data_IF_053283848005
#
_entry.id   IF_053283848005
#
_cell.length_a   1.000
_cell.length_b   1.000
_cell.length_c   1.000
_cell.angle_alpha   90.00
_cell.angle_beta   90.00
_cell.angle_gamma   90.00
#
_symmetry.space_group_name_H-M   'P 1'
#
loop_
_entity.id
_entity.type
_entity.pdbx_description
1 polymer ?
#
# COMPACT_ATOMS: atom_id res chain seq x y z
N UNK A 1 -12.48 -8.82 23.35
CA UNK A 1 -11.40 -10.23 23.16
C UNK A 1 -10.76 -9.77 22.05
N UNK A 2 -10.77 -8.84 21.07
CA UNK A 2 -9.92 -8.31 20.45
C UNK A 2 -8.45 -7.91 19.68
N UNK A 3 -7.43 -8.15 20.89
CA UNK A 3 -6.00 -7.26 21.21
C UNK A 3 -5.60 -8.36 21.36
N UNK A 4 -5.03 -9.55 20.48
CA UNK A 4 -3.93 -10.34 21.09
C UNK A 4 -3.31 -10.74 19.43
N UNK A 5 -3.49 -10.42 18.33
CA UNK A 5 -3.19 -10.59 16.68
C UNK A 5 -2.61 -9.99 16.51
N UNK A 6 -0.80 -9.95 16.68
CA UNK A 6 -0.17 -8.98 16.24
C UNK A 6 -0.11 -9.14 14.28
N UNK A 7 -0.45 -7.75 13.93
CA UNK A 7 -1.09 -7.87 12.13
C UNK A 7 0.03 -8.08 11.53
N UNK A 8 1.01 -8.24 12.16
CA UNK A 8 2.46 -9.32 11.11
C UNK A 8 1.67 -10.48 10.97
N UNK A 9 1.10 -11.04 11.79
CA UNK A 9 0.83 -12.50 11.17
C UNK A 9 0.09 -13.17 10.31
N UNK A 10 -1.25 -12.14 10.36
CA UNK A 10 -2.00 -12.32 8.94
C UNK A 10 -1.54 -12.03 8.16
N UNK A 11 -0.74 -11.21 8.11
CA UNK A 11 0.36 -10.90 6.65
C UNK A 11 0.81 -12.03 6.28
N UNK A 12 1.76 -12.88 6.63
CA UNK A 12 2.56 -13.46 7.24
C UNK A 12 1.82 -14.72 6.40
N UNK A 13 0.72 -15.33 7.36
CA UNK A 13 -0.11 -16.12 6.42
C UNK A 13 -0.62 -15.92 5.04
N UNK A 14 -1.68 -15.03 4.89
CA UNK A 14 -2.06 -14.02 4.00
C UNK A 14 -0.85 -14.34 2.21
N UNK A 15 0.93 -13.80 2.79
CA UNK A 15 1.69 -13.78 1.91
C UNK A 15 2.09 -15.22 1.79
N UNK A 16 2.23 -16.33 2.52
CA UNK A 16 2.12 -17.64 2.28
C UNK A 16 1.17 -17.86 1.44
N UNK A 17 0.17 -17.77 1.73
CA UNK A 17 -0.42 -18.38 0.85
C UNK A 17 -0.39 -18.11 -0.56
N UNK A 18 -0.30 -16.74 -0.66
CA UNK A 18 -0.27 -16.40 -2.37
C UNK A 18 0.92 -16.78 -2.67
N UNK A 19 2.04 -16.16 -2.22
CA UNK A 19 3.10 -17.40 -2.58
C UNK A 19 3.04 -18.76 -2.88
N UNK A 20 2.50 -19.63 -1.81
CA UNK A 20 2.54 -21.40 -2.29
C UNK A 20 1.28 -21.24 -3.35
N UNK A 21 0.26 -20.54 -3.78
CA UNK A 21 -0.85 -20.19 -4.56
C UNK A 21 -0.18 -20.31 -6.19
N UNK A 22 0.53 -19.53 -5.98
CA UNK A 22 1.46 -18.69 -7.58
C UNK A 22 2.29 -19.84 -7.59
N UNK A 23 3.64 -20.73 -6.35
CA UNK A 23 4.51 -21.15 -6.84
C UNK A 23 3.62 -22.83 -7.26
N UNK A 24 2.46 -23.50 -7.28
CA UNK A 24 1.46 -23.79 -7.55
C UNK A 24 1.28 -23.87 -9.15
N UNK A 25 0.42 -22.71 -9.28
CA UNK A 25 0.41 -22.33 -10.89
C UNK A 25 1.53 -22.53 -11.60
N UNK A 26 2.76 -22.14 -11.13
CA UNK A 26 3.78 -21.78 -11.71
C UNK A 26 4.10 -23.64 -12.37
N UNK A 27 4.36 -24.30 -11.30
CA UNK A 27 4.24 -25.86 -11.31
C UNK A 27 3.37 -26.46 -12.28
N UNK A 28 2.08 -26.13 -12.31
CA UNK A 28 1.10 -26.40 -13.33
C UNK A 28 1.03 -26.05 -14.58
N UNK A 29 1.54 -25.00 -14.72
CA UNK A 29 1.97 -24.21 -15.89
C UNK A 29 3.20 -24.43 -16.65
N UNK A 30 4.43 -25.26 -16.36
CA UNK A 30 5.34 -25.92 -16.35
C UNK A 30 6.21 -24.52 -16.58
N UNK A 31 6.40 -23.72 -16.50
CA UNK A 31 7.03 -22.89 -16.54
C UNK A 31 7.73 -22.86 -15.54
N UNK A 32 8.53 -23.72 -15.34
CA UNK A 32 9.30 -23.78 -13.76
C UNK A 32 10.88 -23.73 -14.38
N UNK A 33 10.89 -22.75 -15.28
CA UNK A 33 12.68 -22.26 -15.71
C UNK A 33 13.44 -21.64 -15.25
N UNK A 34 13.11 -21.40 -13.88
CA UNK A 34 13.80 -21.09 -13.10
C UNK A 34 15.24 -20.38 -12.74
N UNK A 35 15.66 -19.41 -13.24
CA UNK A 35 16.95 -19.03 -13.04
C UNK A 35 17.20 -18.38 -11.56
N UNK A 36 17.43 -18.88 -10.80
CA UNK A 36 18.21 -18.79 -9.29
C UNK A 36 18.10 -17.30 -9.40
N UNK A 37 19.09 -16.71 -10.00
CA UNK A 37 19.63 -15.15 -10.33
C UNK A 37 18.25 -14.91 -10.21
N UNK A 38 16.69 -14.96 -10.70
CA UNK A 38 15.74 -13.94 -10.94
C UNK A 38 14.81 -14.48 -9.66
N UNK A 39 15.07 -15.30 -9.34
CA UNK A 39 14.48 -15.57 -7.50
C UNK A 39 15.11 -15.24 -6.49
N UNK A 40 16.55 -15.02 -6.46
CA UNK A 40 17.03 -13.98 -5.28
C UNK A 40 16.83 -12.79 -5.44
N UNK A 41 16.86 -12.09 -7.51
CA UNK A 41 15.91 -11.05 -7.23
C UNK A 41 14.70 -10.89 -6.83
N UNK A 42 14.16 -11.19 -7.16
CA UNK A 42 12.38 -11.51 -6.51
C UNK A 42 12.36 -11.45 -4.93
N UNK A 43 12.82 -12.63 -3.94
CA UNK A 43 13.01 -12.76 -2.90
C UNK A 43 13.22 -10.75 -2.12
N UNK A 44 14.46 -10.43 -3.14
CA UNK A 44 14.90 -9.35 -2.43
C UNK A 44 13.84 -8.42 -2.83
N UNK A 45 13.43 -7.62 -3.72
CA UNK A 45 12.23 -7.23 -4.08
C UNK A 45 11.25 -7.32 -3.35
N UNK A 46 10.95 -8.25 -3.01
CA UNK A 46 9.79 -8.73 -2.31
C UNK A 46 10.07 -8.01 -0.85
N UNK A 47 10.85 -8.82 -0.45
CA UNK A 47 11.67 -8.25 0.72
C UNK A 47 11.70 -6.63 1.29
N UNK A 48 12.30 -6.09 0.30
CA UNK A 48 12.01 -4.57 0.20
C UNK A 48 10.67 -3.57 0.41
N UNK A 49 10.05 -4.29 -0.65
CA UNK A 49 8.88 -3.49 -1.36
C UNK A 49 7.77 -3.71 -0.53
N UNK A 50 7.16 -4.98 0.28
CA UNK A 50 6.12 -5.69 0.63
C UNK A 50 6.89 -5.67 1.86
N UNK A 51 7.61 -6.36 2.66
CA UNK A 51 8.19 -6.62 3.95
C UNK A 51 8.51 -5.62 4.74
N UNK A 52 9.87 -4.96 4.21
CA UNK A 52 9.95 -3.64 5.33
C UNK A 52 9.30 -2.41 4.79
N UNK A 53 8.16 -2.36 4.17
CA UNK A 53 7.25 -1.03 3.68
C UNK A 53 5.83 -1.33 4.54
N UNK A 54 5.60 -2.95 4.71
CA UNK A 54 4.96 -3.17 6.15
C UNK A 54 5.36 -2.97 7.06
N UNK A 55 6.86 -3.57 7.62
CA UNK A 55 7.00 -2.92 8.87
C UNK A 55 7.47 -1.38 9.42
N UNK A 56 7.41 -0.47 8.20
CA UNK A 56 8.01 0.94 8.71
C UNK A 56 6.21 0.91 8.69
N UNK A 57 4.89 0.67 7.67
CA UNK A 57 3.89 1.33 8.18
C UNK A 57 3.12 0.66 9.31
N UNK A 58 3.47 -0.51 9.75
CA UNK A 58 2.84 -0.94 11.26
C UNK A 58 3.49 0.02 12.34
N UNK A 59 5.08 0.17 12.56
CA UNK A 59 5.48 0.85 13.26
C UNK A 59 5.12 2.41 13.38
N UNK A 60 4.73 2.92 11.97
CA UNK A 60 4.82 4.47 12.17
C UNK A 60 3.15 4.99 12.47
N UNK A 61 1.99 3.49 12.29
CA UNK A 61 0.81 3.49 13.38
C UNK A 61 0.72 3.09 14.77
N UNK A 62 1.88 2.58 14.94
CA UNK A 62 1.93 2.94 16.50
C UNK A 62 2.58 3.97 16.65
N UNK A 63 3.11 4.48 16.46
CA UNK A 63 3.73 5.73 16.98
C UNK A 63 3.10 7.27 16.96
N UNK A 64 2.53 7.31 15.68
CA UNK A 64 1.79 8.11 15.15
C UNK A 64 0.28 8.53 15.27
N UNK A 65 -0.41 7.06 15.69
CA UNK A 65 -1.80 6.96 15.74
C UNK A 65 -2.24 6.82 14.29
N UNK A 66 -3.61 6.09 13.76
CA UNK A 66 -4.00 5.41 12.61
C UNK A 66 -4.47 6.61 11.51
N UNK A 67 -4.78 7.53 12.19
CA UNK A 67 -5.39 9.09 11.39
C UNK A 67 -4.37 9.71 10.94
N UNK A 68 -3.00 9.76 11.63
CA UNK A 68 -2.13 10.48 10.95
C UNK A 68 -1.47 9.90 10.18
N UNK A 69 -1.29 8.27 10.33
CA UNK A 69 -0.68 7.38 9.12
C UNK A 69 -1.64 7.42 7.38
N UNK A 70 -2.90 7.31 8.06
CA UNK A 70 -3.45 7.29 6.45
C UNK A 70 -3.69 8.68 6.06
N UNK A 71 -3.59 9.94 6.60
CA UNK A 71 -3.07 11.15 5.70
C UNK A 71 -1.49 11.12 4.85
N UNK A 72 -0.50 10.51 5.93
CA UNK A 72 0.29 10.38 4.68
C UNK A 72 0.56 8.95 3.57
N UNK A 73 -0.37 8.23 3.97
CA UNK A 73 -0.54 7.58 2.76
C UNK A 73 -1.16 7.92 1.44
N UNK A 74 -1.94 9.16 1.88
CA UNK A 74 -2.74 9.84 0.54
C UNK A 74 -1.84 10.68 -0.16
N UNK A 75 -0.40 10.75 0.16
CA UNK A 75 0.83 10.82 -0.84
C UNK A 75 1.26 9.78 -1.45
N UNK A 76 1.26 8.55 -1.70
CA UNK A 76 1.46 7.38 -1.99
C UNK A 76 1.68 7.39 -3.08
N UNK A 77 0.16 7.76 -3.99
CA UNK A 77 0.12 7.67 -5.12
C UNK A 77 1.03 8.65 -6.08
N UNK A 78 0.97 9.67 -5.56
CA UNK A 78 1.83 11.14 -6.23
C UNK A 78 3.07 10.41 -5.99
N UNK A 79 4.06 10.09 -4.82
CA UNK A 79 5.23 10.12 -5.26
C UNK A 79 4.95 8.77 -5.92
N UNK A 80 4.25 7.29 -5.82
CA UNK A 80 4.53 6.44 -7.00
C UNK A 80 4.36 6.96 -8.32
N UNK A 81 3.55 7.86 -9.00
CA UNK A 81 3.81 9.02 -10.07
C UNK A 81 5.27 9.10 -10.54
N UNK A 82 5.57 10.11 -9.58
CA UNK A 82 6.88 10.86 -10.00
C UNK A 82 8.13 9.44 -10.32
N UNK A 83 7.77 8.27 -9.44
CA UNK A 83 8.97 7.60 -9.28
C UNK A 83 8.78 6.58 -10.77
N UNK A 84 7.57 6.72 -11.15
CA UNK A 84 6.97 5.70 -12.40
C UNK A 84 8.24 6.75 -14.04
N UNK A 85 7.59 8.13 -13.97
CA UNK A 85 8.16 8.81 -14.72
C UNK A 85 9.68 8.80 -14.39
N UNK A 86 10.25 9.04 -13.30
CA UNK A 86 11.97 8.49 -13.47
C UNK A 86 12.75 7.25 -13.67
N UNK A 87 11.75 6.41 -13.40
CA UNK A 87 12.26 4.71 -13.49
C UNK A 87 12.05 4.38 -14.64
N UNK A 88 10.46 4.74 -15.20
CA UNK A 88 10.36 3.75 -16.14
C UNK A 88 10.49 4.84 -17.87
N UNK A 89 10.59 6.28 -17.60
CA UNK A 89 11.33 7.17 -19.05
C UNK A 89 10.09 6.68 -20.03
N UNK A 90 9.12 6.44 -19.51
CA UNK A 90 7.97 6.68 -20.73
C UNK A 90 7.82 7.51 -21.01
N UNK A 91 6.96 7.65 -22.58
CA UNK A 91 6.80 8.96 -23.22
C UNK A 91 5.76 9.37 -22.58
N UNK A 92 5.44 10.65 -21.82
CA UNK A 92 4.18 10.93 -21.08
C UNK A 92 2.84 11.38 -22.09
N UNK A 93 2.11 9.52 -21.87
CA UNK A 93 0.72 9.83 -22.70
C UNK A 93 0.05 10.55 -22.12
N UNK A 94 -0.72 11.60 -23.09
CA UNK A 94 -1.50 12.39 -22.52
C UNK A 94 -3.19 11.73 -21.29
N UNK A 95 -2.73 10.71 -21.70
CA UNK A 95 -3.82 9.61 -20.47
C UNK A 95 -3.23 9.32 -18.66
N UNK A 96 -1.67 9.68 -19.23
CA UNK A 96 -1.35 9.92 -17.73
C UNK A 96 -1.38 11.80 -17.07
N UNK A 97 -1.30 12.33 -18.13
CA UNK A 97 -2.01 13.64 -17.87
C UNK A 97 -3.42 13.79 -16.60
N UNK A 98 -4.63 13.02 -17.66
CA UNK A 98 -5.32 12.78 -16.93
C UNK A 98 -5.97 12.40 -15.82
N UNK A 99 -4.70 10.87 -15.74
CA UNK A 99 -4.88 10.24 -14.71
C UNK A 99 -4.74 11.30 -13.16
N UNK A 100 -3.47 12.22 -13.51
CA UNK A 100 -2.90 12.48 -12.65
C UNK A 100 -3.66 13.63 -11.96
N UNK A 101 -4.39 14.29 -12.87
CA UNK A 101 -5.33 15.37 -12.33
C UNK A 101 -6.26 14.48 -11.66
N UNK A 102 -7.09 13.55 -11.59
CA UNK A 102 -7.86 12.88 -11.79
C UNK A 102 -7.62 12.52 -9.69
N UNK A 103 -6.85 12.00 -9.60
CA UNK A 103 -5.60 11.47 -8.74
C UNK A 103 -5.43 12.47 -7.49
N UNK A 104 -5.57 13.75 -8.06
CA UNK A 104 -5.24 15.06 -7.24
C UNK A 104 -6.73 15.41 -7.16
N UNK A 105 -7.70 15.34 -7.56
CA UNK A 105 -9.08 15.89 -7.47
C UNK A 105 -9.83 14.38 -6.56
N UNK A 106 -9.35 13.31 -6.84
CA UNK A 106 -10.12 12.27 -5.96
C UNK A 106 -9.74 12.38 -4.40
N UNK A 107 -7.88 12.78 -4.32
CA UNK A 107 -7.73 13.36 -2.88
C UNK A 107 -8.06 14.25 -2.22
N UNK A 108 -8.52 15.29 -3.16
CA UNK A 108 -9.28 16.62 -2.73
C UNK A 108 -10.60 16.08 -1.83
N UNK A 109 -11.50 15.41 -3.20
CA UNK A 109 -12.33 15.08 -2.38
C UNK A 109 -12.90 14.08 -0.96
N UNK A 110 -11.29 13.32 -1.25
CA UNK A 110 -11.33 12.20 0.53
C UNK A 110 -10.76 12.89 1.64
N UNK A 111 -9.85 14.54 1.80
CA UNK A 111 -9.48 14.99 2.08
C UNK A 111 -11.15 15.46 2.72
N UNK A 112 -11.65 16.32 1.75
CA UNK A 112 -12.87 16.83 2.20
C UNK A 112 -14.57 16.19 3.30
N UNK A 113 -14.26 15.26 2.75
CA UNK A 113 -15.13 14.16 3.58
C UNK A 113 -14.69 13.92 4.86
N UNK A 114 -13.57 13.24 5.21
CA UNK A 114 -12.60 13.30 6.62
C UNK A 114 -12.89 14.43 7.31
N UNK A 115 -12.91 15.65 6.95
CA UNK A 115 -12.73 16.65 7.83
C UNK A 115 -14.75 16.84 7.95
N UNK A 116 -15.60 16.45 7.34
CA UNK A 116 -17.15 16.54 7.40
C UNK A 116 -17.12 15.34 8.68
N UNK A 117 -17.17 14.04 8.63
CA UNK A 117 -17.13 13.07 9.70
C UNK A 117 -16.18 13.87 11.20
N UNK A 118 -15.26 14.23 11.13
CA UNK A 118 -14.56 14.87 12.41
C UNK A 118 -15.48 15.79 13.02
N UNK A 119 -15.62 16.66 12.38
CA UNK A 119 -16.33 18.06 12.77
C UNK A 119 -17.59 17.50 13.65
N UNK A 120 -18.71 16.54 12.84
CA UNK A 120 -19.95 15.61 13.82
C UNK A 120 -19.57 15.10 14.99
N UNK A 121 -18.26 14.11 15.34
CA UNK A 121 -18.07 13.37 16.37
C UNK A 121 -17.51 14.57 18.16
N UNK A 122 -16.67 16.30 17.51
CA UNK A 122 -16.76 16.72 18.64
C UNK A 122 -18.23 17.70 18.99
N UNK A 123 -19.30 17.17 18.10
CA UNK A 123 -20.25 17.96 18.39
C UNK A 123 -21.14 17.12 19.77
N UNK A 124 -20.80 15.86 19.60
CA UNK A 124 -21.81 15.03 20.84
C UNK A 124 -21.12 14.77 21.78
N UNK A 125 -19.78 15.74 22.66
CA UNK A 125 -19.70 15.45 23.84
C UNK A 125 -19.87 16.58 24.63
N UNK A 126 -20.43 17.82 24.26
CA UNK A 126 -21.05 18.64 25.07
C UNK A 126 -22.78 19.01 25.28
N UNK A 127 -23.15 17.58 25.10
CA UNK A 127 -24.00 17.38 25.39
C UNK A 127 -24.46 16.18 26.36
N UNK A 128 -23.47 15.73 27.04
CA UNK A 128 -24.10 14.96 28.49
C UNK A 128 -23.19 15.94 29.75
#
# INVERSE_FOLDING_TARGET
MLSKGNPLHVVVIKGLGSGLGSLIIALVVNQASVVWYFVILALLLGFVSYGMSLYFYISAQRQLGAARTSAFYAIAPFVGSIFSFIVLKDSLSIVFGIAFILMIFGTYLAIKENNSHQNNSTNDLHIF
#
